data_IF_234206151379
#
_entry.id   IF_234206151379
#
_cell.length_a   1.000
_cell.length_b   1.000
_cell.length_c   1.000
_cell.angle_alpha   90.00
_cell.angle_beta   90.00
_cell.angle_gamma   90.00
#
_symmetry.space_group_name_H-M   'P 1'
#
loop_
_entity.id
_entity.type
_entity.pdbx_description
1 polymer ?
#
# COMPACT_ATOMS: atom_id res chain seq x y z
N UNK A 1 -23.01 -1.83 -0.86
CA UNK A 1 -21.82 -0.16 -1.42
C UNK A 1 -23.29 0.33 -2.48
N UNK A 2 -23.47 1.45 -1.89
CA UNK A 2 -24.52 2.52 -2.99
C UNK A 2 -23.86 3.56 -3.82
N UNK A 3 -24.07 3.71 -4.69
CA UNK A 3 -23.72 4.64 -5.61
C UNK A 3 -25.25 5.17 -6.21
N UNK A 4 -25.24 6.77 -5.79
CA UNK A 4 -26.63 7.46 -6.83
C UNK A 4 -25.73 8.81 -7.39
N UNK A 5 -25.85 8.59 -8.63
CA UNK A 5 -25.65 10.24 -8.86
C UNK A 5 -27.27 10.91 -9.67
N UNK A 6 -26.96 12.28 -9.67
CA UNK A 6 -28.57 12.97 -9.91
C UNK A 6 -27.87 13.98 -10.57
N UNK A 7 -28.64 14.66 -11.49
CA UNK A 7 -28.36 15.79 -12.25
C UNK A 7 -29.47 16.94 -12.38
N UNK A 8 -29.27 18.07 -11.65
CA UNK A 8 -30.04 19.14 -11.18
C UNK A 8 -29.77 20.39 -11.89
N UNK A 9 -30.15 20.61 -13.35
CA UNK A 9 -29.85 21.62 -14.04
C UNK A 9 -28.62 21.44 -14.71
N UNK A 10 -27.34 22.24 -14.46
CA UNK A 10 -25.82 22.36 -14.91
C UNK A 10 -25.13 21.47 -13.84
N UNK A 11 -25.74 21.06 -12.42
CA UNK A 11 -24.64 20.37 -11.18
C UNK A 11 -25.61 18.97 -11.27
N UNK A 12 -24.03 18.44 -11.39
CA UNK A 12 -24.44 16.85 -10.67
C UNK A 12 -23.81 16.75 -9.20
N UNK A 13 -24.58 16.03 -8.51
CA UNK A 13 -24.61 15.55 -6.92
C UNK A 13 -24.42 14.05 -7.25
N UNK A 14 -23.12 13.47 -6.24
CA UNK A 14 -23.01 12.23 -6.34
C UNK A 14 -23.20 11.67 -4.86
N UNK A 15 -23.83 10.50 -4.61
CA UNK A 15 -24.04 9.88 -2.84
C UNK A 15 -22.75 8.56 -3.22
N UNK A 16 -21.92 8.44 -2.61
CA UNK A 16 -21.32 6.82 -2.18
C UNK A 16 -21.65 6.50 -0.74
N UNK A 17 -22.28 5.52 -0.62
CA UNK A 17 -22.65 4.88 0.53
C UNK A 17 -21.46 3.46 0.87
N UNK A 18 -20.40 3.76 1.56
CA UNK A 18 -20.14 2.42 1.84
C UNK A 18 -19.99 1.60 3.27
N UNK A 19 -19.98 0.38 3.38
CA UNK A 19 -19.66 -0.57 4.70
C UNK A 19 -18.46 0.45 5.62
N UNK A 20 -19.04 0.89 6.91
CA UNK A 20 -17.53 0.76 7.79
C UNK A 20 -16.71 -0.29 7.59
N UNK A 21 -15.48 0.08 8.08
CA UNK A 21 -14.12 -0.04 8.28
C UNK A 21 -13.92 -0.83 9.69
N UNK A 22 -15.20 -1.79 10.11
CA UNK A 22 -15.21 -2.01 11.50
C UNK A 22 -14.00 -2.92 12.25
N UNK A 23 -13.14 -2.64 12.77
CA UNK A 23 -11.82 -3.38 13.16
C UNK A 23 -10.65 -3.37 12.28
N UNK A 24 -11.29 -2.37 11.41
CA UNK A 24 -9.27 -2.28 10.52
C UNK A 24 -8.60 -1.27 10.60
N UNK A 25 -7.51 -1.19 10.72
CA UNK A 25 -6.50 -0.27 11.23
C UNK A 25 -5.56 0.42 10.29
N UNK A 26 -5.33 1.52 10.03
CA UNK A 26 -4.73 2.01 8.88
C UNK A 26 -3.16 1.24 9.25
N UNK A 27 -2.72 1.19 7.92
CA UNK A 27 -0.70 0.86 7.59
C UNK A 27 -0.18 1.84 8.33
N UNK A 28 -0.38 3.11 8.11
CA UNK A 28 0.58 3.94 8.82
C UNK A 28 0.04 3.94 10.25
N UNK A 29 -0.87 3.86 10.86
CA UNK A 29 -1.22 4.25 12.29
C UNK A 29 -0.36 2.46 13.10
N UNK A 30 -0.92 1.68 12.39
CA UNK A 30 0.21 0.38 12.57
C UNK A 30 1.81 0.48 12.61
N UNK A 31 2.07 1.10 11.88
CA UNK A 31 3.64 1.24 11.45
C UNK A 31 4.02 2.24 12.51
N UNK A 32 3.22 3.47 12.39
CA UNK A 32 3.68 4.38 13.88
C UNK A 32 3.67 3.63 15.56
N UNK A 33 2.35 3.03 15.60
CA UNK A 33 2.43 2.16 16.90
C UNK A 33 3.87 1.54 17.08
N UNK A 34 3.98 0.81 16.15
CA UNK A 34 5.43 -0.12 16.40
C UNK A 34 6.67 0.90 15.87
N UNK A 35 6.66 1.92 15.74
CA UNK A 35 7.84 2.84 16.30
C UNK A 35 7.95 3.20 17.03
N UNK A 36 7.11 3.47 17.91
CA UNK A 36 6.19 3.48 19.43
C UNK A 36 7.01 2.88 20.31
N UNK A 37 6.25 1.60 20.25
CA UNK A 37 6.29 0.59 20.89
C UNK A 37 7.54 -0.70 20.80
N UNK A 38 7.74 -0.60 19.49
CA UNK A 38 8.71 -1.64 18.89
C UNK A 38 7.86 -2.41 17.98
N UNK A 39 8.58 -2.57 17.01
CA UNK A 39 7.70 -3.77 15.67
C UNK A 39 7.23 -5.02 16.18
N UNK A 40 6.82 -5.37 16.32
CA UNK A 40 6.20 -6.87 16.82
C UNK A 40 7.33 -7.85 16.07
N UNK A 41 7.11 -9.50 16.54
CA UNK A 41 8.15 -10.80 15.69
C UNK A 41 7.49 -10.39 14.19
N UNK A 42 8.27 -10.92 13.77
CA UNK A 42 8.03 -10.87 12.48
C UNK A 42 6.89 -11.85 11.66
N UNK A 43 6.96 -13.14 12.75
CA UNK A 43 5.31 -13.90 12.54
C UNK A 43 3.83 -12.90 12.70
N UNK A 44 4.20 -11.75 13.42
CA UNK A 44 2.99 -11.21 13.54
C UNK A 44 2.70 -10.00 12.43
N UNK A 45 3.68 -9.27 12.15
CA UNK A 45 3.59 -8.21 11.16
C UNK A 45 3.23 -8.82 9.34
N UNK A 46 4.27 -9.97 9.53
CA UNK A 46 4.57 -10.64 7.87
C UNK A 46 3.25 -11.12 7.06
N UNK A 47 1.85 -11.20 8.03
CA UNK A 47 0.79 -11.42 7.65
C UNK A 47 -0.10 -10.34 7.16
N UNK A 48 -0.16 -8.95 7.79
CA UNK A 48 -0.38 -7.68 7.23
C UNK A 48 0.41 -7.20 5.89
N UNK A 49 1.86 -7.51 6.19
CA UNK A 49 2.45 -7.28 4.65
C UNK A 49 1.79 -8.21 3.30
N UNK A 50 1.47 -9.73 3.58
CA UNK A 50 0.76 -10.14 2.50
C UNK A 50 -0.12 -10.10 2.22
N UNK A 51 -1.24 -9.69 3.21
CA UNK A 51 -2.31 -9.33 2.86
C UNK A 51 -2.56 -8.26 2.07
N UNK A 52 -1.68 -7.14 2.44
CA UNK A 52 -1.72 -5.57 1.57
C UNK A 52 -1.03 -6.16 0.23
N UNK A 53 -0.01 -6.84 -0.20
CA UNK A 53 0.59 -7.11 -1.20
C UNK A 53 -0.62 -7.74 -2.03
N UNK A 54 -0.89 -8.90 -1.22
CA UNK A 54 -1.91 -9.69 -2.31
C UNK A 54 -3.24 -8.79 -3.03
N UNK A 55 -3.80 -7.52 -1.74
CA UNK A 55 -4.83 -7.00 -2.54
C UNK A 55 -4.15 -5.63 -3.67
N UNK A 56 -3.01 -5.76 -3.13
CA UNK A 56 -2.89 -4.66 -4.51
C UNK A 56 -2.66 -5.35 -5.70
N UNK A 57 -1.82 -6.87 -5.76
CA UNK A 57 -1.55 -7.70 -6.79
C UNK A 57 -2.99 -7.65 -7.32
N UNK A 58 -4.04 -8.01 -7.14
CA UNK A 58 -5.71 -8.17 -7.03
C UNK A 58 -5.82 -6.74 -8.12
N UNK A 59 -6.15 -5.73 -7.65
CA UNK A 59 -6.06 -4.71 -7.95
C UNK A 59 -5.63 -4.62 -9.44
N UNK A 60 -4.16 -4.42 -9.67
CA UNK A 60 -3.22 -4.44 -10.56
C UNK A 60 -3.65 -5.71 -11.57
N UNK A 61 -3.87 -6.96 -11.34
CA UNK A 61 -4.24 -8.16 -12.33
C UNK A 61 -5.87 -7.67 -12.85
N UNK A 62 -6.26 -6.71 -12.37
CA UNK A 62 -7.67 -6.14 -12.90
C UNK A 62 -7.40 -4.81 -13.72
N UNK A 63 -6.24 -4.55 -14.10
CA UNK A 63 -5.67 -3.25 -14.82
C UNK A 63 -5.86 -1.80 -13.87
N UNK A 64 -6.34 -2.28 -12.49
CA UNK A 64 -6.43 -0.92 -11.58
C UNK A 64 -5.11 -0.63 -10.96
N UNK A 65 -4.90 1.02 -11.46
CA UNK A 65 -3.80 1.45 -10.61
C UNK A 65 -4.02 2.41 -9.71
N UNK A 66 -4.26 2.47 -8.65
CA UNK A 66 -4.45 3.25 -7.40
C UNK A 66 -3.90 4.85 -7.24
N UNK A 67 -2.60 4.80 -7.52
CA UNK A 67 -1.95 6.20 -7.50
C UNK A 67 -1.65 6.89 -6.35
N UNK A 68 -2.09 6.36 -5.37
CA UNK A 68 -2.15 6.86 -4.22
C UNK A 68 -1.91 5.91 -3.14
N UNK A 69 -0.95 5.00 -3.19
CA UNK A 69 -1.31 3.88 -2.56
C UNK A 69 -0.04 4.05 -1.26
N UNK A 70 -0.70 4.82 -0.51
CA UNK A 70 -0.10 5.34 0.92
C UNK A 70 -0.96 4.32 1.83
N UNK A 71 0.46 4.12 3.19
CA UNK A 71 -0.23 3.35 4.06
C UNK A 71 -1.24 3.99 4.69
N UNK A 72 -1.41 4.87 5.02
CA UNK A 72 -2.78 5.61 5.61
C UNK A 72 -4.25 5.18 4.72
N UNK A 73 -3.96 4.57 3.29
CA UNK A 73 -4.82 4.39 2.97
C UNK A 73 -5.55 3.17 3.01
N UNK A 74 -4.71 2.57 3.20
CA UNK A 74 -4.41 0.77 3.20
C UNK A 74 -5.06 0.58 4.73
N UNK A 75 -5.86 -0.03 4.75
CA UNK A 75 -6.36 -1.10 6.33
C UNK A 75 -6.08 -2.63 6.62
N UNK A 76 -5.70 -2.68 7.61
CA UNK A 76 -6.01 -4.44 8.02
C UNK A 76 -6.56 -5.19 9.13
N UNK A 77 -7.26 -5.71 9.19
CA UNK A 77 -7.99 -6.15 10.46
C UNK A 77 -7.36 -7.68 10.54
N UNK A 78 -6.96 -8.36 11.38
CA UNK A 78 -6.78 -9.95 12.23
C UNK A 78 -7.87 -10.13 12.56
N UNK A 79 -8.86 -11.58 11.66
CA UNK A 79 -9.62 -11.89 12.07
C UNK A 79 -9.59 -13.14 13.11
N UNK A 80 -10.63 -13.56 13.22
CA UNK A 80 -10.48 -14.54 14.60
C UNK A 80 -10.01 -15.88 14.66
N UNK A 81 -9.85 -16.18 13.16
CA UNK A 81 -8.98 -17.30 12.70
C UNK A 81 -7.60 -16.95 12.49
N UNK A 82 -6.92 -15.54 12.89
CA UNK A 82 -5.48 -15.25 12.60
C UNK A 82 -5.11 -14.92 11.48
N UNK A 83 -5.99 -15.39 10.43
CA UNK A 83 -5.93 -14.31 9.39
C UNK A 83 -6.06 -12.81 8.93
N UNK A 84 -5.59 -12.50 8.17
CA UNK A 84 -5.67 -10.85 8.03
C UNK A 84 -5.98 -10.76 6.90
N UNK A 85 -7.09 -9.72 6.87
CA UNK A 85 -7.67 -9.01 5.76
C UNK A 85 -7.11 -7.55 5.86
N UNK A 86 -7.17 -7.21 4.23
CA UNK A 86 -7.17 -6.04 3.58
C UNK A 86 -7.51 -5.00 2.97
N UNK A 87 -8.04 -3.77 3.27
CA UNK A 87 -9.23 -3.14 2.45
C UNK A 87 -8.28 -1.75 1.83
N UNK A 88 -8.63 -1.14 1.02
CA UNK A 88 -8.10 0.09 0.35
C UNK A 88 -8.89 1.26 0.14
N UNK A 89 -8.71 2.07 0.63
CA UNK A 89 -9.87 3.59 0.29
C UNK A 89 -9.43 4.79 -0.65
N UNK A 90 -10.11 5.41 -0.67
CA UNK A 90 -9.59 6.57 -1.68
C UNK A 90 -8.93 6.47 -3.22
N UNK A 91 -10.22 5.74 -4.45
CA UNK A 91 -9.85 5.43 -5.46
C UNK A 91 -9.91 6.24 -6.33
N UNK A 92 -10.49 7.74 -5.49
CA UNK A 92 -10.55 9.09 -6.44
C UNK A 92 -10.11 9.11 -7.84
N UNK A 93 -8.07 8.62 -7.23
CA UNK A 93 -7.18 9.21 -8.53
C UNK A 93 -6.97 7.97 -9.26
N UNK A 94 -7.04 6.63 -9.21
CA UNK A 94 -7.44 5.33 -9.26
C UNK A 94 -7.81 5.50 -11.03
N UNK A 95 -7.15 5.12 -11.82
CA UNK A 95 -6.96 4.99 -13.42
C UNK A 95 -7.01 3.36 -13.70
N UNK A 96 -7.57 2.82 -15.00
CA UNK A 96 -7.65 2.15 -15.51
C UNK A 96 -6.04 1.71 -16.15
N UNK A 97 -5.59 0.67 -16.66
CA UNK A 97 -3.87 0.71 -17.13
C UNK A 97 -3.89 -0.92 -17.87
N UNK A 98 -3.48 -0.90 -19.20
CA UNK A 98 -3.37 -1.93 -19.73
C UNK A 98 -2.39 -3.14 -19.32
N UNK A 99 -1.79 -2.77 -18.85
CA UNK A 99 -0.30 -3.35 -17.97
C UNK A 99 -0.29 -3.65 -16.45
N UNK A 100 -0.05 -4.98 -15.67
CA UNK A 100 0.25 -4.83 -14.12
C UNK A 100 1.24 -4.33 -13.98
N UNK A 101 2.39 -4.18 -15.17
CA UNK A 101 3.86 -3.55 -14.54
C UNK A 101 3.91 -1.95 -14.66
N UNK A 102 2.72 -1.37 -15.12
CA UNK A 102 2.45 0.01 -15.24
C UNK A 102 1.60 0.40 -13.72
N UNK A 103 1.11 -0.40 -13.54
CA UNK A 103 0.52 -0.33 -12.15
C UNK A 103 1.17 -0.33 -11.32
N UNK A 104 2.36 -1.50 -11.17
CA UNK A 104 3.48 -1.86 -10.26
C UNK A 104 4.10 -0.75 -10.07
N UNK A 105 4.96 -0.23 -11.02
CA UNK A 105 5.72 1.07 -11.04
C UNK A 105 5.14 1.88 -10.45
N UNK A 106 4.28 2.62 -10.63
CA UNK A 106 3.85 3.62 -9.64
C UNK A 106 3.24 3.41 -8.52
N UNK A 107 2.17 2.17 -8.09
CA UNK A 107 1.72 2.13 -6.85
C UNK A 107 3.41 1.38 -5.78
N UNK A 108 3.76 0.51 -6.04
CA UNK A 108 4.75 0.19 -5.35
C UNK A 108 5.92 0.88 -5.15
N UNK A 109 6.40 2.16 -5.63
CA UNK A 109 7.20 3.27 -5.85
C UNK A 109 6.47 3.99 -4.59
N UNK A 110 5.31 4.38 -4.50
CA UNK A 110 4.25 4.94 -3.72
C UNK A 110 4.62 4.43 -2.43
N UNK A 111 4.27 3.26 -2.44
CA UNK A 111 4.29 2.31 -0.96
C UNK A 111 5.79 2.36 -0.46
N UNK A 112 6.74 1.91 -1.23
CA UNK A 112 7.96 2.12 -0.76
C UNK A 112 8.79 3.68 -0.27
N UNK A 113 8.44 4.69 -1.02
CA UNK A 113 8.61 5.77 -0.42
C UNK A 113 7.99 6.32 0.96
N UNK A 114 6.68 5.64 0.82
CA UNK A 114 6.29 6.23 2.13
C UNK A 114 6.29 5.22 3.47
N UNK A 115 6.60 4.41 3.52
CA UNK A 115 7.00 3.14 4.14
C UNK A 115 8.35 3.03 4.67
N UNK A 116 8.78 3.98 5.22
CA UNK A 116 10.15 4.56 6.09
C UNK A 116 10.43 2.97 7.17
N UNK A 117 10.05 3.01 8.21
CA UNK A 117 9.57 1.60 9.03
C UNK A 117 9.94 0.41 9.07
N UNK A 118 9.63 0.41 7.22
CA UNK A 118 10.22 -1.55 6.98
C UNK A 118 11.17 -1.50 6.95
N UNK A 119 11.71 -2.48 7.31
CA UNK A 119 13.04 -2.81 7.39
C UNK A 119 13.60 -3.49 5.48
N UNK A 120 14.84 -3.71 5.05
CA UNK A 120 14.95 -3.94 3.77
C UNK A 120 14.29 -5.28 3.28
N UNK A 121 14.82 -6.33 4.70
CA UNK A 121 13.68 -7.91 4.33
C UNK A 121 12.67 -7.57 4.68
N UNK A 122 11.87 -6.81 4.94
CA UNK A 122 10.34 -7.01 4.79
C UNK A 122 9.68 -6.31 3.53
N UNK A 123 10.41 -5.02 3.04
CA UNK A 123 10.39 -4.83 1.67
C UNK A 123 10.16 -5.59 0.73
N UNK A 124 11.64 -6.44 1.01
CA UNK A 124 11.32 -7.55 0.38
C UNK A 124 10.41 -9.07 0.02
N UNK A 125 10.14 -9.13 0.93
CA UNK A 125 9.60 -10.48 1.69
C UNK A 125 7.93 -9.83 1.00
N UNK A 126 7.44 -8.32 1.42
CA UNK A 126 6.23 -7.55 0.44
C UNK A 126 6.12 -7.60 -0.74
N UNK A 127 7.73 -7.28 -1.64
CA UNK A 127 7.37 -7.63 -2.82
C UNK A 127 7.72 -9.02 -3.60
N UNK A 128 8.03 -10.01 -2.99
CA UNK A 128 8.13 -11.18 -3.58
C UNK A 128 6.47 -12.01 -3.21
N UNK A 129 5.54 -11.28 -2.13
CA UNK A 129 4.28 -11.76 -1.81
C UNK A 129 3.70 -11.16 -3.19
N UNK A 130 3.79 -9.71 -3.27
CA UNK A 130 3.03 -9.27 -4.59
C UNK A 130 3.38 -9.64 -5.96
N UNK A 131 4.72 -10.50 -6.30
CA UNK A 131 4.69 -11.07 -7.46
C UNK A 131 4.93 -12.59 -7.19
N UNK A 132 3.78 -12.82 -6.09
CA UNK A 132 3.79 -14.48 -5.85
C UNK A 132 4.79 -15.42 -6.32
N UNK A 133 5.56 -14.85 -5.77
CA UNK A 133 7.34 -15.96 -6.59
C UNK A 133 8.22 -16.24 -5.19
N UNK A 134 8.82 -17.44 -5.33
CA UNK A 134 9.48 -17.86 -3.71
C UNK A 134 11.31 -17.66 -4.09
N UNK A 135 11.64 -17.14 -5.53
CA UNK A 135 12.76 -16.74 -5.75
C UNK A 135 12.97 -15.20 -6.40
N UNK A 136 13.76 -14.55 -6.33
CA UNK A 136 13.76 -13.36 -7.54
C UNK A 136 14.41 -13.36 -9.06
N UNK A 137 13.48 -13.54 -9.60
CA UNK A 137 13.87 -14.04 -11.04
C UNK A 137 14.31 -12.70 -11.88
N UNK A 138 14.85 -12.90 -13.15
CA UNK A 138 15.73 -11.57 -13.84
C UNK A 138 14.45 -10.33 -13.82
N UNK A 139 13.40 -10.74 -14.04
CA UNK A 139 12.36 -9.71 -14.26
C UNK A 139 11.74 -9.02 -12.82
N UNK A 140 11.81 -9.79 -11.87
CA UNK A 140 11.78 -9.47 -10.42
C UNK A 140 12.71 -8.56 -9.83
N UNK A 141 14.37 -8.63 -10.28
CA UNK A 141 15.40 -7.70 -10.26
C UNK A 141 15.45 -6.71 -10.70
N UNK A 142 14.74 -6.53 -11.83
CA UNK A 142 15.05 -5.34 -12.58
C UNK A 142 13.96 -4.79 -12.51
N UNK A 143 12.71 -5.12 -12.01
CA UNK A 143 11.40 -4.12 -11.64
C UNK A 143 11.90 -3.51 -10.03
N UNK A 144 12.08 -4.19 -9.16
CA UNK A 144 12.58 -3.47 -8.01
C UNK A 144 13.40 -2.55 -7.84
N UNK A 145 14.96 -2.83 -9.12
CA UNK A 145 16.12 -1.63 -9.37
C UNK A 145 15.41 -0.45 -9.55
N UNK A 146 14.06 -0.50 -10.54
CA UNK A 146 13.30 0.63 -11.22
C UNK A 146 12.29 1.37 -10.08
N UNK A 147 11.74 0.63 -9.11
CA UNK A 147 10.89 0.96 -8.42
C UNK A 147 12.01 1.92 -6.94
N UNK A 148 13.33 0.92 -7.04
CA UNK A 148 14.28 1.88 -5.76
C UNK A 148 14.79 3.25 -6.72
N UNK A 149 15.41 2.81 -7.94
CA UNK A 149 15.89 4.29 -8.66
C UNK A 149 14.64 5.45 -8.22
N UNK A 150 13.43 5.21 -8.32
CA UNK A 150 12.55 6.37 -8.72
C UNK A 150 12.45 6.56 -7.02
N UNK A 151 12.40 6.00 -6.43
CA UNK A 151 12.55 6.55 -4.90
C UNK A 151 13.70 7.07 -4.40
N UNK A 152 14.70 6.65 -4.88
CA UNK A 152 15.83 7.46 -4.42
C UNK A 152 15.46 8.49 -5.13
N UNK A 153 15.44 9.04 -6.26
CA UNK A 153 15.20 10.17 -7.06
C UNK A 153 14.33 11.19 -5.93
N UNK A 154 13.03 10.84 -5.77
CA UNK A 154 12.21 11.42 -4.85
C UNK A 154 12.62 11.91 -3.83
N UNK A 155 13.72 10.88 -3.08
CA UNK A 155 13.59 11.63 -1.71
C UNK A 155 14.57 12.30 -1.95
N UNK A 156 15.52 12.74 -2.86
CA UNK A 156 16.41 13.66 -3.29
C UNK A 156 15.66 15.21 -3.63
N UNK A 157 14.55 15.08 -4.25
CA UNK A 157 14.06 16.61 -4.44
C UNK A 157 12.63 17.01 -3.23
N UNK A 158 12.09 15.62 -2.66
CA UNK A 158 10.86 15.91 -1.91
C UNK A 158 11.28 14.67 -0.74
N UNK A 159 12.30 14.80 0.34
CA UNK A 159 12.48 13.87 1.28
C UNK A 159 10.94 13.70 2.12
N UNK A 160 10.64 12.75 2.66
CA UNK A 160 9.33 12.08 3.16
C UNK A 160 8.89 12.96 4.40
N UNK A 161 8.27 13.23 4.72
CA UNK A 161 7.56 13.97 5.60
C UNK A 161 6.82 13.02 6.52
N UNK A 162 7.91 12.83 7.83
CA UNK A 162 7.56 11.93 8.79
C UNK A 162 9.04 11.31 9.27
N UNK A 163 10.50 11.63 8.90
CA UNK A 163 11.64 11.24 9.76
C UNK A 163 11.17 12.12 11.36
N UNK A 164 11.08 10.93 12.43
CA UNK A 164 11.02 11.72 13.60
C UNK A 164 12.86 11.96 13.40
N UNK A 165 12.96 12.41 13.64
CA UNK A 165 14.73 12.51 14.00
C UNK A 165 15.22 11.50 14.83
N UNK A 166 16.04 10.71 15.21
CA UNK A 166 16.82 10.07 15.71
C UNK A 166 17.42 10.90 16.58
N UNK A 167 16.87 10.99 18.36
CA UNK A 167 17.79 11.61 19.10
C UNK A 167 18.76 11.06 19.15
N UNK A 168 19.95 11.52 18.98
CA UNK A 168 21.44 11.32 19.14
C UNK A 168 21.35 11.73 20.69
N UNK A 169 21.40 10.32 21.25
CA UNK A 169 21.77 10.50 22.57
C UNK A 169 23.46 10.44 22.93
#
# INVERSE_FOLDING_TARGET
VYFGMHKAGKDYRAILVTEELTGFVAMEDRVQDWLEHGAPPRRERLPHLKAVATLLRTMHDHGIQHNCYFPKHVFTRINDDGSVDARVIDLEKSRWRPSRTICAIRDLYTLNHHSLCWSTSDRLWFFKSYLQIGRLTPFAKWLWRLIERRSRRKNRINPPRGRIAAKKD
#
